data_IF_117844128242
#
_entry.id   IF_117844128242
#
_cell.length_a   1.000
_cell.length_b   1.000
_cell.length_c   1.000
_cell.angle_alpha   90.00
_cell.angle_beta   90.00
_cell.angle_gamma   90.00
#
_symmetry.space_group_name_H-M   'P 1'
#
loop_
_entity.id
_entity.type
_entity.pdbx_description
1 polymer ?
#
# COMPACT_ATOMS: atom_id res chain seq x y z
N UNK A 1 -18.53 22.22 16.97
CA UNK A 1 -19.26 20.97 15.89
C UNK A 1 -19.90 20.22 16.03
N UNK A 2 -20.96 19.99 15.87
CA UNK A 2 -22.24 19.38 16.54
C UNK A 2 -22.32 18.23 15.14
N UNK A 3 -22.11 16.98 16.31
CA UNK A 3 -22.34 15.66 15.68
C UNK A 3 -23.78 15.37 15.21
N UNK A 4 -24.71 15.47 14.42
CA UNK A 4 -25.35 15.16 13.98
C UNK A 4 -25.42 13.24 13.83
N UNK A 5 -26.16 12.98 14.98
CA UNK A 5 -26.58 11.56 14.82
C UNK A 5 -27.37 10.99 13.49
N UNK A 6 -26.82 9.34 13.17
CA UNK A 6 -27.68 9.23 11.93
C UNK A 6 -27.04 9.26 10.18
N UNK A 7 -25.56 9.79 10.20
CA UNK A 7 -25.37 9.69 8.92
C UNK A 7 -24.16 8.66 9.31
N UNK A 8 -23.81 7.11 8.72
CA UNK A 8 -22.93 6.11 8.63
C UNK A 8 -21.78 6.94 8.08
N UNK A 9 -21.06 7.30 8.89
CA UNK A 9 -19.53 8.47 8.42
C UNK A 9 -19.07 7.33 7.67
N UNK A 10 -18.89 7.93 6.17
CA UNK A 10 -18.44 7.33 5.12
C UNK A 10 -16.59 6.96 5.67
N UNK A 11 -16.59 5.60 5.79
CA UNK A 11 -15.12 5.43 5.91
C UNK A 11 -14.11 5.58 4.59
N UNK A 12 -13.34 6.93 4.54
CA UNK A 12 -12.77 8.00 3.69
C UNK A 12 -11.81 6.58 3.35
N UNK A 13 -11.08 6.77 2.37
CA UNK A 13 -9.79 5.80 2.38
C UNK A 13 -8.46 6.19 2.99
N UNK A 14 -7.40 5.63 3.65
CA UNK A 14 -6.96 6.11 4.17
C UNK A 14 -5.58 7.02 3.65
N UNK A 15 -5.68 7.50 2.21
CA UNK A 15 -5.04 8.64 1.61
C UNK A 15 -5.90 9.88 1.90
N UNK A 16 -7.32 9.77 1.19
CA UNK A 16 -7.63 10.57 1.99
C UNK A 16 -7.99 11.59 3.13
N UNK A 17 -7.72 10.54 4.41
CA UNK A 17 -7.94 10.99 5.67
C UNK A 17 -6.46 11.32 5.50
N UNK A 18 -5.26 10.89 5.04
CA UNK A 18 -3.69 11.84 5.18
C UNK A 18 -3.63 13.46 4.00
N UNK A 19 -4.61 13.26 3.31
CA UNK A 19 -4.84 14.27 3.00
C UNK A 19 -5.30 15.60 4.05
N UNK A 20 -6.71 14.84 4.42
CA UNK A 20 -7.34 15.97 5.11
C UNK A 20 -6.49 16.33 6.49
N UNK A 21 -5.81 15.26 6.97
CA UNK A 21 -4.93 15.66 8.28
C UNK A 21 -3.34 16.50 7.93
N UNK A 22 -3.22 16.89 6.52
CA UNK A 22 -1.86 17.32 5.92
C UNK A 22 -2.78 18.97 5.77
N UNK A 23 -3.81 19.16 5.67
CA UNK A 23 -4.70 20.36 5.06
C UNK A 23 -5.02 20.79 6.69
N UNK A 24 -5.47 20.22 7.45
CA UNK A 24 -5.35 20.77 9.05
C UNK A 24 -4.32 20.88 9.43
N UNK A 25 -3.27 20.16 9.44
CA UNK A 25 -1.42 20.93 9.95
C UNK A 25 -1.32 22.08 9.33
N UNK A 26 -1.68 22.40 7.84
CA UNK A 26 -1.61 23.86 7.20
C UNK A 26 -2.43 24.59 7.23
N UNK A 27 -3.22 24.45 8.22
CA UNK A 27 -4.21 25.51 8.36
C UNK A 27 -5.19 26.14 7.37
N UNK A 28 -5.60 24.45 6.82
CA UNK A 28 -6.29 24.52 5.15
C UNK A 28 -5.73 24.83 4.01
N UNK A 29 -4.63 25.19 4.07
CA UNK A 29 -3.84 25.81 2.65
C UNK A 29 -3.64 24.49 2.30
N UNK A 30 -4.47 24.41 0.72
CA UNK A 30 -3.39 23.73 -0.11
C UNK A 30 -1.92 23.88 -0.82
N UNK A 31 -1.24 25.26 -0.55
CA UNK A 31 0.14 26.06 -1.43
C UNK A 31 0.88 25.26 -0.24
N UNK A 32 0.57 25.63 1.24
CA UNK A 32 1.31 25.29 2.78
C UNK A 32 1.55 23.61 2.71
N UNK A 33 0.49 22.61 2.37
CA UNK A 33 0.82 21.46 2.00
C UNK A 33 2.13 21.12 0.88
N UNK A 34 1.92 22.15 -0.11
CA UNK A 34 2.57 21.85 -1.35
C UNK A 34 4.05 22.15 -1.03
N UNK A 35 4.16 23.66 -0.24
CA UNK A 35 5.16 24.15 0.10
C UNK A 35 5.84 23.46 1.74
N UNK A 36 5.13 22.35 2.31
CA UNK A 36 5.69 21.53 3.50
C UNK A 36 7.18 21.38 3.04
N UNK A 37 8.09 21.51 4.20
CA UNK A 37 9.70 21.32 4.02
C UNK A 37 9.89 20.05 5.26
N UNK A 38 8.89 19.71 5.99
CA UNK A 38 8.98 18.22 6.52
C UNK A 38 8.96 17.12 6.12
N UNK A 39 10.74 16.58 5.45
CA UNK A 39 10.27 15.41 4.71
C UNK A 39 10.30 14.18 5.41
N UNK A 40 10.65 14.53 6.76
CA UNK A 40 10.77 13.22 7.52
C UNK A 40 9.64 12.79 8.01
N UNK A 41 8.60 13.64 7.64
CA UNK A 41 7.05 12.95 8.22
C UNK A 41 6.72 12.27 7.22
N UNK A 42 6.62 10.81 7.96
CA UNK A 42 5.90 10.00 7.55
C UNK A 42 4.71 9.68 7.01
N UNK A 43 3.98 10.95 6.58
CA UNK A 43 2.76 11.44 5.66
C UNK A 43 2.99 12.32 4.72
N UNK A 44 4.93 12.86 4.82
CA UNK A 44 5.31 13.53 3.52
C UNK A 44 4.86 13.19 2.01
N UNK A 45 5.38 11.63 1.40
CA UNK A 45 4.61 10.85 0.24
C UNK A 45 3.27 11.07 -0.26
N UNK A 46 2.45 11.20 0.93
CA UNK A 46 1.42 10.69 1.07
C UNK A 46 0.76 12.06 0.95
N UNK A 47 0.98 13.19 1.04
CA UNK A 47 0.02 14.34 1.75
C UNK A 47 -0.46 15.09 0.63
N UNK A 48 -0.56 14.83 -0.64
CA UNK A 48 -1.41 14.46 -1.80
C UNK A 48 -2.34 13.62 -2.20
N UNK A 49 -2.39 13.27 -1.70
CA UNK A 49 -3.64 11.32 -1.28
C UNK A 49 -3.42 10.87 -2.81
N UNK A 50 -2.21 10.39 -2.52
CA UNK A 50 -1.49 9.61 -3.73
C UNK A 50 -0.47 8.95 -3.00
N UNK A 51 -0.55 7.33 -3.43
CA UNK A 51 0.52 6.95 -3.04
C UNK A 51 1.33 6.69 -4.21
N UNK A 52 3.15 6.99 -3.95
CA UNK A 52 3.96 6.86 -4.54
C UNK A 52 4.09 4.97 -5.05
N UNK A 53 5.06 4.70 -5.74
CA UNK A 53 5.28 3.59 -6.29
C UNK A 53 6.96 3.47 -5.23
N UNK A 54 7.06 2.15 -4.37
CA UNK A 54 7.78 1.87 -3.93
C UNK A 54 7.51 2.08 -2.83
N UNK A 55 6.91 2.76 -2.01
CA UNK A 55 6.68 3.01 -0.75
C UNK A 55 5.78 2.52 0.12
N UNK A 56 5.91 2.55 0.99
CA UNK A 56 5.19 2.10 2.19
C UNK A 56 3.76 1.68 2.00
N UNK A 57 2.80 0.95 3.01
CA UNK A 57 1.08 1.23 2.44
C UNK A 57 0.45 2.96 2.84
N UNK A 58 -0.23 3.02 2.95
CA UNK A 58 -0.72 4.34 3.23
C UNK A 58 -0.90 4.18 4.95
N UNK A 59 -1.78 2.86 5.67
CA UNK A 59 -1.99 2.40 6.46
C UNK A 59 -0.77 2.32 7.39
N UNK A 60 0.78 1.97 7.03
CA UNK A 60 1.79 1.43 7.81
C UNK A 60 2.71 2.98 8.03
N UNK A 61 2.27 4.21 7.21
CA UNK A 61 2.40 5.54 7.00
C UNK A 61 1.72 6.07 7.98
N UNK A 62 0.43 5.92 8.13
CA UNK A 62 -0.24 6.47 9.03
C UNK A 62 0.32 5.65 10.70
N UNK A 63 0.67 4.52 10.72
CA UNK A 63 0.89 4.33 11.61
C UNK A 63 2.30 4.79 12.35
N UNK A 64 3.15 4.62 11.14
CA UNK A 64 4.91 5.63 11.65
C UNK A 64 4.18 6.98 12.25
N UNK A 65 3.38 7.81 11.36
CA UNK A 65 3.11 9.17 11.94
C UNK A 65 2.40 9.10 13.68
N UNK A 66 1.57 8.22 13.49
CA UNK A 66 1.08 8.41 14.92
C UNK A 66 2.02 8.12 16.21
N UNK A 67 2.90 7.10 15.46
CA UNK A 67 4.24 6.56 16.30
C UNK A 67 5.21 7.58 17.07
N UNK A 68 5.03 8.99 16.10
CA UNK A 68 5.91 10.07 16.23
C UNK A 68 5.61 11.16 16.74
N UNK A 69 4.05 11.05 16.66
CA UNK A 69 3.30 12.03 17.65
C UNK A 69 2.78 11.53 19.01
N UNK A 70 3.41 10.47 19.46
CA UNK A 70 3.31 10.42 21.03
C UNK A 70 4.80 9.75 21.47
N UNK A 71 5.25 10.24 20.97
CA UNK A 71 7.34 9.95 21.38
C UNK A 71 7.60 8.39 21.12
N UNK A 72 6.98 8.11 20.12
CA UNK A 72 7.28 6.34 20.03
C UNK A 72 6.58 5.31 20.64
N UNK A 73 5.27 5.59 21.53
CA UNK A 73 4.75 4.75 22.18
C UNK A 73 3.34 3.94 21.61
N UNK A 74 3.63 3.19 21.47
CA UNK A 74 2.89 2.12 20.51
C UNK A 74 1.60 2.03 21.80
N UNK A 75 1.66 2.16 23.13
CA UNK A 75 0.99 1.79 24.20
C UNK A 75 -0.13 3.24 24.42
N UNK A 76 0.52 4.66 23.85
CA UNK A 76 -0.32 5.81 23.76
C UNK A 76 -0.54 5.63 23.14
N UNK A 77 -0.39 5.21 21.00
CA UNK A 77 -0.96 4.84 20.00
C UNK A 77 -2.36 4.60 20.11
N UNK A 78 -2.15 3.21 20.73
CA UNK A 78 -3.50 2.58 21.46
C UNK A 78 -4.50 3.57 22.11
N UNK A 79 -3.98 4.15 23.18
CA UNK A 79 -4.83 4.43 23.87
C UNK A 79 -5.46 5.79 23.75
N UNK A 80 -4.85 6.51 22.93
CA UNK A 80 -4.94 7.54 22.04
C UNK A 80 -6.37 8.17 22.32
N UNK A 81 -7.19 9.18 22.38
CA UNK A 81 -8.48 9.71 22.44
C UNK A 81 -8.31 10.64 21.24
N UNK A 82 -7.58 11.00 20.97
CA UNK A 82 -7.41 12.85 19.87
C UNK A 82 -8.58 12.83 19.17
N UNK A 83 -8.97 13.79 19.17
CA UNK A 83 -9.93 14.50 17.59
C UNK A 83 -9.58 14.59 16.39
N UNK A 84 -8.53 13.08 15.66
CA UNK A 84 -7.79 13.86 14.61
C UNK A 84 -8.32 12.50 13.44
N UNK A 85 -8.44 13.31 12.10
CA UNK A 85 -8.70 12.07 10.94
C UNK A 85 -8.31 10.22 11.29
N UNK A 86 -7.24 10.63 11.75
CA UNK A 86 -6.25 9.43 11.50
C UNK A 86 -6.51 7.99 12.27
N UNK A 87 -7.57 8.51 13.39
CA UNK A 87 -7.72 7.54 14.60
C UNK A 87 -8.13 6.15 14.00
N UNK A 88 -8.96 5.90 13.12
CA UNK A 88 -9.41 4.99 13.16
C UNK A 88 -8.04 3.76 11.90
N UNK A 89 -7.43 4.46 11.77
CA UNK A 89 -6.18 3.79 11.11
C UNK A 89 -4.88 3.82 11.93
N UNK A 90 -4.92 4.57 12.98
CA UNK A 90 -3.54 4.24 13.82
C UNK A 90 -2.81 3.35 14.32
N UNK A 91 -3.15 2.55 14.38
CA UNK A 91 -2.90 0.59 14.57
C UNK A 91 -2.40 0.06 12.94
N UNK A 92 -2.43 0.78 12.23
CA UNK A 92 -1.97 0.59 10.75
C UNK A 92 -2.35 -0.42 9.67
N UNK A 93 -3.96 -0.86 10.66
CA UNK A 93 -4.91 -1.50 10.20
C UNK A 93 -5.80 -1.09 9.68
N UNK A 94 -6.47 -1.29 8.97
CA UNK A 94 -8.11 -1.43 7.88
C UNK A 94 -8.98 -1.98 8.69
N UNK A 95 -10.15 -1.40 9.56
CA UNK A 95 -11.16 -1.93 10.44
C UNK A 95 -11.94 -2.72 9.83
N UNK A 96 -11.98 -2.75 8.14
CA UNK A 96 -12.87 -3.41 7.73
C UNK A 96 -12.37 -4.49 7.07
N UNK A 97 -11.12 -4.80 7.21
CA UNK A 97 -10.97 -6.31 7.31
C UNK A 97 -10.50 -6.79 8.51
N UNK A 98 -11.17 -6.47 9.34
CA UNK A 98 -10.92 -7.49 10.57
C UNK A 98 -11.22 -8.63 11.16
N UNK A 99 -11.00 -9.83 10.77
CA UNK A 99 -11.61 -10.80 11.19
C UNK A 99 -11.22 -11.55 9.03
N UNK A 100 -11.53 -10.50 8.13
CA UNK A 100 -11.77 -11.14 6.70
C UNK A 100 -10.33 -11.33 6.21
N UNK A 101 -9.15 -12.27 6.21
CA UNK A 101 -8.50 -12.90 6.09
C UNK A 101 -7.25 -14.10 6.28
N UNK A 102 -8.18 -15.00 7.03
CA UNK A 102 -7.51 -16.22 7.39
C UNK A 102 -7.87 -16.76 6.39
N UNK A 103 -6.88 -16.81 5.15
CA UNK A 103 -6.99 -18.16 4.08
C UNK A 103 -7.42 -17.89 2.60
N UNK A 104 -6.50 -17.06 2.32
CA UNK A 104 -6.53 -16.21 1.00
C UNK A 104 -5.33 -17.30 0.02
N UNK A 105 -5.86 -18.89 -0.54
CA UNK A 105 -5.12 -18.85 -1.17
C UNK A 105 -4.26 -18.21 -2.58
N UNK A 106 -3.14 -18.58 -2.35
CA UNK A 106 -1.89 -17.34 -2.88
C UNK A 106 -1.87 -17.72 -4.25
N UNK A 107 -1.95 -19.34 -4.60
CA UNK A 107 -1.61 -19.95 -5.86
C UNK A 107 -2.65 -19.71 -7.02
N UNK A 108 -3.94 -19.40 -6.45
CA UNK A 108 -5.09 -19.37 -7.47
C UNK A 108 -4.82 -17.40 -8.00
N UNK A 109 -4.58 -16.99 -7.09
CA UNK A 109 -4.57 -15.45 -7.17
C UNK A 109 -3.63 -15.42 -7.89
N UNK A 110 -2.08 -16.20 -8.23
CA UNK A 110 -1.04 -15.75 -8.92
C UNK A 110 -1.35 -16.68 -10.68
N UNK A 111 -2.15 -17.86 -10.41
CA UNK A 111 -2.43 -18.14 -11.80
C UNK A 111 -3.49 -17.02 -12.51
N UNK A 112 -4.56 -16.90 -11.47
CA UNK A 112 -5.36 -15.87 -11.90
C UNK A 112 -4.78 -14.52 -12.94
N UNK A 113 -3.38 -14.11 -12.26
CA UNK A 113 -3.21 -12.79 -12.47
C UNK A 113 -2.43 -13.24 -13.95
N UNK A 114 -1.41 -15.25 -14.05
CA UNK A 114 -0.64 -15.06 -15.05
C UNK A 114 -1.78 -15.26 -16.25
N UNK A 115 -3.09 -15.39 -15.96
CA UNK A 115 -3.98 -15.51 -17.22
C UNK A 115 -4.04 -14.45 -17.83
N UNK A 116 -4.58 -13.22 -16.39
CA UNK A 116 -4.83 -12.00 -16.75
C UNK A 116 -3.25 -11.37 -17.64
N UNK A 117 -2.35 -11.06 -17.61
CA UNK A 117 -0.98 -10.98 -18.17
C UNK A 117 -1.15 -11.76 -19.85
N UNK A 118 -1.47 -13.29 -19.41
CA UNK A 118 -1.20 -13.59 -20.91
C UNK A 118 -2.36 -12.82 -21.81
N UNK A 119 -3.30 -12.75 -21.54
CA UNK A 119 -4.96 -11.98 -22.30
C UNK A 119 -3.73 -10.87 -22.60
N UNK A 120 -3.32 -10.25 -21.72
CA UNK A 120 -3.33 -8.47 -22.61
C UNK A 120 -1.77 -8.33 -22.88
N UNK A 121 -1.38 -9.48 -23.34
CA UNK A 121 0.23 -10.02 -23.86
C UNK A 121 -0.04 -9.61 -25.35
N UNK A 122 0.63 -7.92 -25.65
CA UNK A 122 0.43 -7.96 -26.80
C UNK A 122 0.61 -8.64 -28.31
N UNK A 123 -0.10 -8.89 -29.26
CA UNK A 123 -0.32 -10.28 -30.24
C UNK A 123 1.55 -10.19 -30.21
N UNK A 124 2.00 -9.08 -31.29
CA UNK A 124 3.57 -9.07 -31.07
C UNK A 124 4.67 -10.08 -30.85
N UNK A 125 4.10 -10.00 -29.40
CA UNK A 125 4.60 -10.90 -28.25
C UNK A 125 4.23 -12.58 -28.17
N UNK A 126 3.42 -12.66 -29.07
CA UNK A 126 2.68 -14.17 -28.76
C UNK A 126 3.58 -15.23 -29.74
N UNK A 127 4.06 -14.81 -31.10
CA UNK A 127 4.57 -15.26 -31.38
C UNK A 127 6.02 -15.66 -31.79
N UNK A 128 6.81 -15.37 -30.42
CA UNK A 128 8.38 -15.46 -30.17
C UNK A 128 8.43 -17.00 -29.54
N UNK A 129 7.37 -17.77 -29.10
CA UNK A 129 7.39 -18.61 -28.22
C UNK A 129 7.85 -20.49 -28.47
N UNK A 130 8.57 -20.43 -29.83
CA UNK A 130 9.64 -21.74 -30.17
C UNK A 130 11.02 -20.92 -30.07
N UNK A 131 11.17 -21.01 -28.66
CA UNK A 131 12.63 -21.42 -29.04
C UNK A 131 12.94 -22.67 -29.20
N UNK A 132 14.10 -23.14 -30.33
CA UNK A 132 14.41 -24.29 -30.50
C UNK A 132 15.22 -25.40 -28.88
N UNK A 133 14.47 -26.21 -29.15
CA UNK A 133 15.44 -27.26 -28.23
C UNK A 133 16.77 -26.81 -28.47
N UNK A 134 17.56 -26.82 -27.99
CA UNK A 134 19.16 -27.39 -28.36
C UNK A 134 19.10 -29.15 -27.95
N UNK A 135 19.31 -29.24 -29.57
CA UNK A 135 19.67 -30.78 -29.47
C UNK A 135 20.74 -31.91 -28.60
N UNK A 136 20.16 -32.48 -27.78
CA UNK A 136 21.29 -33.34 -26.75
C UNK A 136 22.23 -33.62 -27.12
N UNK A 137 23.47 -33.30 -26.39
CA UNK A 137 24.74 -33.68 -27.06
C UNK A 137 24.84 -34.62 -26.22
N UNK A 138 24.66 -36.34 -26.78
CA UNK A 138 25.37 -37.44 -26.24
C UNK A 138 26.73 -37.39 -26.06
N UNK A 139 27.20 -37.37 -25.19
CA UNK A 139 28.96 -37.50 -24.82
C UNK A 139 29.27 -39.00 -25.01
N UNK A 140 29.58 -39.41 -25.81
CA UNK A 140 29.81 -40.77 -26.05
C UNK A 140 31.72 -40.75 -25.68
N UNK A 141 31.24 -42.22 -25.41
CA UNK A 141 32.69 -42.85 -24.86
C UNK A 141 34.03 -42.76 -25.51
N UNK A 142 35.13 -42.39 -24.99
CA UNK A 142 36.35 -43.25 -25.96
C UNK A 142 37.26 -43.95 -24.71
N UNK A 143 37.29 -45.20 -25.58
CA UNK A 143 38.02 -46.20 -24.79
C UNK A 143 39.24 -46.01 -26.08
N UNK A 144 40.58 -45.92 -25.34
CA UNK A 144 42.02 -46.66 -25.47
C UNK A 144 42.83 -46.87 -24.69
N UNK A 145 43.22 -48.05 -24.19
CA UNK A 145 44.49 -48.79 -24.80
C UNK A 145 45.75 -47.99 -24.02
#
# INVERSE_FOLDING_TARGET
MSLIEGETMPYFSPLILIRRECLTCMGGSTNMVDGCETKECALYSYRFGKRPHGEPTALKAIKAFCLACVDGNQVEVKNCTGPCHLYFYRLGHNPKLKGKGKGRDMTKQIETLKKYREKARPISLKTSKQAPKKPDMALGSLASE
#
